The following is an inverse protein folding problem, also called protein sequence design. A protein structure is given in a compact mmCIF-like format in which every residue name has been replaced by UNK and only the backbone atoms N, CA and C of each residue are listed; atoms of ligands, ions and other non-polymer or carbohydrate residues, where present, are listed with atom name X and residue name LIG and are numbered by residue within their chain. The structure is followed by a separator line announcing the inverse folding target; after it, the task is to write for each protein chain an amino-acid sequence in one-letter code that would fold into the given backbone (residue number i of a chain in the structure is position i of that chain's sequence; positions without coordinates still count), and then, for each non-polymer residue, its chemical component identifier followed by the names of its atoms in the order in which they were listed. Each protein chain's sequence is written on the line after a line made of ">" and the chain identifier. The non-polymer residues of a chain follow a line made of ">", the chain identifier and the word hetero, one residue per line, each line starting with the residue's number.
data_IF_819085667948
#
_entry.id   IF_819085667948
#
_cell.length_a   1.000
_cell.length_b   1.000
_cell.length_c   1.000
_cell.angle_alpha   90.00
_cell.angle_beta   90.00
_cell.angle_gamma   90.00
#
_symmetry.space_group_name_H-M   'P 1'
#
loop_
_entity.id
_entity.type
_entity.pdbx_description
1 polymer ?
#
# COMPACT_ATOMS: atom_id res chain seq x y z
N UNK A 1 7.53 18.42 4.27
CA UNK A 1 8.21 17.55 3.96
C UNK A 1 7.59 15.87 3.95
N UNK A 2 7.69 14.84 2.84
CA UNK A 2 6.85 14.04 2.23
C UNK A 2 7.57 12.53 2.30
N UNK A 3 6.95 11.80 2.38
CA UNK A 3 7.65 10.47 2.71
C UNK A 3 7.53 10.00 1.35
N UNK A 4 6.94 10.07 0.26
CA UNK A 4 6.88 9.92 -1.17
C UNK A 4 8.29 10.03 -1.87
N UNK A 5 7.93 11.84 -1.62
CA UNK A 5 9.19 12.23 -2.72
C UNK A 5 10.55 12.63 -1.94
N UNK A 6 10.62 11.98 -0.49
CA UNK A 6 12.41 11.92 -0.21
C UNK A 6 12.31 10.43 -0.27
N UNK A 7 11.57 9.35 -0.58
CA UNK A 7 11.46 7.92 -0.44
C UNK A 7 12.04 7.83 -2.22
N UNK A 8 11.53 9.13 -4.01
CA UNK A 8 12.00 8.81 -4.83
C UNK A 8 13.45 9.28 -5.08
N UNK A 9 13.66 10.48 -4.25
CA UNK A 9 14.89 11.34 -3.63
C UNK A 9 15.95 10.16 -3.51
N UNK A 10 15.22 9.51 -2.29
CA UNK A 10 16.76 8.29 -1.90
C UNK A 10 17.08 7.42 -2.99
N UNK A 11 15.65 7.08 -3.88
CA UNK A 11 15.96 6.00 -4.92
C UNK A 11 16.80 6.48 -6.13
N UNK A 12 16.79 7.79 -6.32
CA UNK A 12 17.32 8.23 -7.53
C UNK A 12 18.96 8.33 -7.04
N UNK A 13 19.00 9.11 -6.11
CA UNK A 13 20.54 9.46 -5.11
C UNK A 13 21.29 7.84 -5.38
N UNK A 14 20.54 7.10 -4.92
CA UNK A 14 21.34 5.44 -4.77
C UNK A 14 21.89 5.08 -6.01
N UNK A 15 20.57 5.45 -7.03
CA UNK A 15 21.04 4.76 -8.99
C UNK A 15 22.14 5.80 -9.59
N UNK A 16 22.13 7.09 -9.00
CA UNK A 16 22.77 7.99 -9.38
C UNK A 16 24.72 6.86 -8.80
N UNK A 17 24.66 7.07 -7.58
CA UNK A 17 26.06 6.45 -6.87
C UNK A 17 26.44 5.12 -7.74
N UNK A 18 25.40 4.26 -7.84
CA UNK A 18 25.45 3.04 -8.52
C UNK A 18 26.07 3.45 -10.14
N UNK A 19 25.09 4.84 -10.75
CA UNK A 19 26.08 4.56 -12.34
C UNK A 19 27.50 5.37 -12.44
N UNK A 20 27.71 6.13 -11.06
CA UNK A 20 28.89 7.35 -10.90
C UNK A 20 29.87 5.88 -10.91
N UNK A 21 29.68 5.04 -10.04
CA UNK A 21 30.68 3.89 -9.81
C UNK A 21 31.08 3.36 -11.01
N UNK A 22 29.92 2.87 -11.66
CA UNK A 22 30.48 2.63 -13.13
C UNK A 22 31.14 3.25 -13.77
N UNK A 23 31.36 4.96 -14.18
CA UNK A 23 31.92 5.74 -14.81
C UNK A 23 33.25 5.98 -14.48
N UNK A 24 33.65 5.43 -13.34
CA UNK A 24 34.63 5.59 -12.33
C UNK A 24 35.27 7.73 -12.20
N UNK A 25 33.54 7.88 -11.64
CA UNK A 25 33.84 9.40 -10.83
C UNK A 25 33.26 8.93 -9.47
N UNK A 26 34.70 8.72 -8.64
CA UNK A 26 34.24 8.42 -6.86
C UNK A 26 33.89 9.66 -6.41
N UNK A 27 33.55 10.82 -6.62
CA UNK A 27 33.87 11.81 -6.03
C UNK A 27 32.01 12.13 -5.83
N UNK A 28 31.63 11.86 -7.16
CA UNK A 28 29.70 11.72 -7.44
C UNK A 28 29.49 10.56 -6.45
N UNK A 29 30.22 9.57 -6.42
CA UNK A 29 29.88 8.31 -5.98
C UNK A 29 29.34 8.63 -4.59
N UNK A 30 30.41 8.93 -4.01
CA UNK A 30 30.59 9.14 -2.14
C UNK A 30 29.47 10.30 -2.28
N UNK A 31 29.34 11.27 -2.84
CA UNK A 31 28.64 12.19 -2.87
C UNK A 31 27.22 11.52 -2.61
N UNK A 32 26.45 11.25 -3.81
CA UNK A 32 25.00 10.88 -3.93
C UNK A 32 24.67 9.64 -3.17
N UNK A 33 25.89 8.62 -3.04
CA UNK A 33 25.67 8.08 -1.76
C UNK A 33 25.75 8.65 0.07
N UNK A 34 26.47 9.03 -0.32
CA UNK A 34 26.05 9.92 1.73
C UNK A 34 24.74 10.76 1.17
N UNK A 35 24.49 11.12 0.53
CA UNK A 35 23.05 12.23 0.30
C UNK A 35 21.76 10.67 0.52
N UNK A 36 21.67 10.39 -0.31
CA UNK A 36 21.14 8.65 -0.54
C UNK A 36 20.97 8.12 1.15
N UNK A 37 22.03 8.36 2.04
CA UNK A 37 22.08 7.83 3.40
C UNK A 37 21.18 8.35 4.52
N UNK A 38 21.47 9.90 4.02
CA UNK A 38 21.04 10.96 4.98
C UNK A 38 19.15 10.94 4.87
N UNK A 39 18.81 11.08 3.07
CA UNK A 39 17.65 10.58 3.38
C UNK A 39 16.95 9.46 3.52
N UNK A 40 17.50 8.41 3.49
CA UNK A 40 16.98 7.05 4.47
C UNK A 40 17.05 7.16 5.54
N UNK A 41 17.44 7.77 6.24
CA UNK A 41 17.62 7.95 7.67
C UNK A 41 16.58 9.29 8.10
N UNK A 42 16.34 10.09 7.36
CA UNK A 42 15.39 10.93 7.55
C UNK A 42 14.09 10.04 7.05
N UNK A 43 14.14 9.48 6.52
CA UNK A 43 12.34 8.39 6.38
C UNK A 43 12.00 7.69 7.39
N UNK A 44 12.95 7.08 8.47
CA UNK A 44 12.70 6.22 9.59
C UNK A 44 11.56 7.72 10.90
N UNK A 45 11.89 9.13 10.64
CA UNK A 45 11.10 9.46 11.42
C UNK A 45 9.29 9.94 11.00
N UNK A 46 9.08 8.94 9.85
CA UNK A 46 7.96 9.20 9.61
C UNK A 46 6.89 7.97 10.04
N UNK A 47 7.06 7.30 10.67
CA UNK A 47 6.54 6.20 11.65
C UNK A 47 6.07 7.00 13.00
N UNK A 48 5.25 7.19 12.93
CA UNK A 48 4.17 7.11 14.06
C UNK A 48 3.88 5.96 15.22
N UNK A 49 4.48 5.70 16.18
CA UNK A 49 3.87 4.63 17.08
C UNK A 49 2.66 4.59 17.80
N UNK A 50 2.66 6.13 17.79
CA UNK A 50 1.14 6.11 19.00
C UNK A 50 -0.21 6.41 17.89
N UNK A 51 -0.13 6.64 16.94
CA UNK A 51 -1.24 6.24 15.55
C UNK A 51 -0.90 4.99 14.85
N UNK A 52 0.22 4.69 14.91
CA UNK A 52 0.47 3.14 14.15
C UNK A 52 0.26 3.32 12.62
N UNK A 53 1.06 4.26 12.02
CA UNK A 53 0.36 4.65 10.64
C UNK A 53 1.97 5.42 9.84
N UNK A 54 2.82 4.52 8.80
CA UNK A 54 3.65 5.75 8.27
C UNK A 54 2.75 6.77 7.73
N UNK A 55 3.32 8.32 8.21
CA UNK A 55 2.82 9.47 7.75
C UNK A 55 3.31 9.77 6.83
N UNK A 56 2.69 10.68 5.80
CA UNK A 56 2.66 10.77 4.77
C UNK A 56 3.80 12.04 4.39
N UNK A 57 3.56 12.60 5.81
CA UNK A 57 4.15 14.07 6.01
C UNK A 57 4.82 13.88 7.72
N UNK A 58 5.74 14.69 7.93
CA UNK A 58 6.35 14.86 9.25
C UNK A 58 5.58 16.19 9.86
N UNK A 59 5.53 16.25 11.55
CA UNK A 59 4.30 17.08 12.09
C UNK A 59 4.99 18.63 11.88
N UNK A 60 6.59 18.74 12.34
CA UNK A 60 7.10 20.16 12.31
C UNK A 60 6.96 19.90 10.67
N UNK A 61 6.64 19.88 9.94
CA UNK A 61 6.38 20.35 8.60
C UNK A 61 5.07 20.72 7.73
N UNK A 62 4.14 20.61 8.87
CA UNK A 62 2.45 20.88 8.46
C UNK A 62 2.34 22.70 8.24
N UNK A 63 3.89 23.20 8.58
CA UNK A 63 3.29 25.01 8.02
C UNK A 63 2.97 25.58 6.46
N UNK A 64 2.83 24.54 6.09
CA UNK A 64 2.12 24.85 4.32
C UNK A 64 1.60 23.50 3.50
N UNK A 65 1.43 22.80 4.91
CA UNK A 65 0.25 21.63 4.20
C UNK A 65 -1.18 22.32 4.17
N UNK A 66 -1.99 21.22 3.69
CA UNK A 66 -3.52 21.14 3.80
C UNK A 66 -3.97 21.30 4.94
N UNK A 67 -3.99 22.12 5.77
CA UNK A 67 -4.74 22.27 7.04
C UNK A 67 -5.59 20.44 7.32
N UNK A 68 -6.30 20.27 6.58
CA UNK A 68 -7.47 19.52 7.27
C UNK A 68 -6.89 17.71 6.65
N UNK A 69 -5.86 17.66 6.32
CA UNK A 69 -5.35 16.13 6.55
C UNK A 69 -4.54 16.22 7.40
N UNK A 70 -5.26 15.53 8.80
CA UNK A 70 -5.04 15.62 10.44
C UNK A 70 -4.57 14.11 10.66
N UNK A 71 -5.18 13.06 9.88
CA UNK A 71 -4.81 11.54 9.98
C UNK A 71 -3.51 11.30 9.50
N UNK A 72 -2.84 12.11 8.93
CA UNK A 72 -1.44 11.81 8.25
C UNK A 72 -1.21 10.29 7.38
N UNK A 73 -3.07 9.44 7.58
CA UNK A 73 -2.64 8.69 6.07
C UNK A 73 -2.88 9.00 4.67
N UNK A 74 -2.01 8.18 3.76
CA UNK A 74 -2.14 8.73 2.15
C UNK A 74 -1.73 7.08 1.50
N UNK A 75 -2.00 6.48 0.79
CA UNK A 75 -2.00 5.97 0.01
C UNK A 75 -0.42 5.84 -0.61
N UNK A 76 -0.01 7.36 -1.17
CA UNK A 76 1.41 7.05 -1.55
C UNK A 76 2.77 6.44 -0.56
N UNK A 77 2.00 6.71 0.62
CA UNK A 77 3.49 6.16 1.53
C UNK A 77 3.37 4.76 0.99
N UNK A 78 2.27 3.47 1.02
CA UNK A 78 2.45 2.21 -0.36
C UNK A 78 3.23 2.31 -1.63
N UNK A 79 2.72 3.23 -2.17
CA UNK A 79 3.49 3.82 -3.65
C UNK A 79 4.29 3.96 -3.75
N UNK A 80 5.11 4.62 -2.46
CA UNK A 80 6.26 4.79 -2.53
C UNK A 80 7.33 3.79 -2.64
N UNK A 81 7.02 2.93 -1.67
CA UNK A 81 7.46 1.59 -1.59
C UNK A 81 7.84 0.39 -2.75
N UNK A 82 7.05 0.84 -3.38
CA UNK A 82 6.69 -0.14 -4.92
C UNK A 82 7.06 0.32 -5.80
N UNK A 83 6.76 1.84 -5.84
CA UNK A 83 8.05 2.68 -6.79
C UNK A 83 9.17 2.65 -6.64
N UNK A 84 9.59 2.46 -5.65
CA UNK A 84 11.30 2.78 -5.76
C UNK A 84 11.91 0.89 -5.72
N UNK A 85 11.48 0.17 -6.36
CA UNK A 85 11.77 -0.90 -6.47
C UNK A 85 12.52 -1.66 -4.99
N UNK A 86 11.44 -1.26 -3.82
CA UNK A 86 11.72 -2.11 -2.56
C UNK A 86 12.04 -3.59 -2.75
N UNK A 87 12.76 -4.35 -1.88
CA UNK A 87 13.43 -5.63 -2.10
C UNK A 87 11.44 -6.60 -0.88
N UNK A 88 12.08 -7.62 -0.44
CA UNK A 88 11.27 -8.57 -0.07
C UNK A 88 11.41 -7.85 1.52
N UNK A 89 12.20 -7.57 2.25
CA UNK A 89 12.44 -7.03 3.58
C UNK A 89 11.36 -5.81 3.53
N UNK A 90 11.79 -4.85 2.61
CA UNK A 90 10.75 -3.56 2.74
C UNK A 90 9.22 -3.40 2.37
N UNK A 91 8.63 -4.41 1.37
CA UNK A 91 7.61 -4.94 1.09
C UNK A 91 7.08 -6.00 2.31
N UNK A 92 7.51 -6.68 3.32
CA UNK A 92 7.23 -7.22 4.28
C UNK A 92 7.46 -6.27 5.45
N UNK A 93 7.86 -5.56 5.76
CA UNK A 93 8.17 -4.54 6.37
C UNK A 93 6.44 -4.06 7.18
N UNK A 94 6.58 -4.03 8.69
CA UNK A 94 5.48 -4.41 9.59
C UNK A 94 4.82 -2.91 9.72
N UNK A 95 5.32 -2.03 9.72
CA UNK A 95 4.91 -0.46 9.33
C UNK A 95 4.30 -0.13 7.90
N UNK A 96 4.43 -1.04 7.20
CA UNK A 96 3.51 -0.98 5.69
C UNK A 96 2.36 -1.75 5.44
N UNK A 97 2.35 -3.02 6.26
CA UNK A 97 1.19 -3.92 6.50
C UNK A 97 0.33 -2.86 7.66
N UNK A 98 0.88 -2.90 8.58
CA UNK A 98 -0.11 -1.90 9.35
C UNK A 98 -0.64 -0.48 8.75
N UNK A 99 -0.01 0.33 8.56
CA UNK A 99 -0.36 1.46 7.25
C UNK A 99 -1.65 1.09 6.32
N UNK A 100 -1.63 0.08 5.63
CA UNK A 100 -2.15 -0.63 4.55
C UNK A 100 -3.82 -1.05 5.33
N UNK A 101 -3.27 -2.23 6.09
CA UNK A 101 -4.88 -1.78 7.47
C UNK A 101 -5.58 -0.89 7.44
N UNK A 102 -5.21 0.27 7.86
CA UNK A 102 -5.48 1.55 8.52
C UNK A 102 -6.37 2.01 7.79
N UNK A 103 -5.45 2.25 6.10
CA UNK A 103 -6.07 2.65 4.91
C UNK A 103 -7.56 2.50 4.57
N UNK A 104 -7.34 0.57 4.78
CA UNK A 104 -8.42 0.11 3.98
C UNK A 104 -9.78 0.09 5.13
N UNK A 105 -9.27 -0.08 6.39
CA UNK A 105 -10.30 0.50 7.11
C UNK A 105 -11.51 2.05 7.04
N UNK A 106 -10.25 3.02 6.76
CA UNK A 106 -10.87 4.24 7.01
C UNK A 106 -11.70 4.36 5.43
N UNK A 107 -11.26 3.51 4.27
CA UNK A 107 -11.57 3.65 3.32
C UNK A 107 -12.98 2.77 2.94
N UNK A 108 -12.92 1.57 3.45
CA UNK A 108 -14.13 0.95 4.35
C UNK A 108 -15.06 1.48 4.62
N UNK A 109 -15.02 1.95 5.83
CA UNK A 109 -16.04 2.57 6.41
C UNK A 109 -16.75 3.86 5.82
N UNK A 110 -15.85 4.91 4.64
CA UNK A 110 -15.86 6.33 4.27
C UNK A 110 -16.76 6.26 3.23
N UNK A 111 -16.64 5.52 2.45
CA UNK A 111 -17.33 4.93 1.16
C UNK A 111 -18.06 4.19 0.88
N UNK A 112 -19.80 4.32 1.02
CA UNK A 112 -20.87 3.38 0.75
C UNK A 112 -20.60 2.59 -0.08
N UNK A 113 -19.89 2.91 -1.58
CA UNK A 113 -19.81 1.92 -2.09
C UNK A 113 -19.14 0.41 -2.34
N UNK A 114 -18.30 0.58 -1.13
CA UNK A 114 -17.54 -0.60 -0.28
C UNK A 114 -18.19 -1.18 1.10
N UNK A 115 -19.66 -1.29 1.12
CA UNK A 115 -20.43 -1.80 2.05
C UNK A 115 -21.16 -3.27 0.83
N UNK A 116 -19.98 -4.02 1.11
CA UNK A 116 -20.02 -5.32 -0.43
C UNK A 116 -19.12 -6.39 0.42
N UNK A 117 -19.11 -7.66 0.13
CA UNK A 117 -18.37 -8.74 0.33
C UNK A 117 -17.25 -8.56 -0.58
N UNK A 118 -16.68 -7.75 -0.99
CA UNK A 118 -15.36 -7.76 -1.54
C UNK A 118 -14.27 -6.75 -1.31
N UNK A 119 -13.60 -7.07 -1.35
CA UNK A 119 -12.03 -5.96 -1.22
C UNK A 119 -12.64 -4.34 -1.51
N UNK A 120 -12.22 -3.40 -0.32
CA UNK A 120 -12.91 -2.24 -0.44
C UNK A 120 -12.20 -1.18 -2.07
N UNK A 121 -12.87 -0.51 -2.74
CA UNK A 121 -12.41 0.61 -3.58
C UNK A 121 -11.56 1.43 -2.41
N UNK A 122 -10.24 2.07 -2.84
CA UNK A 122 -9.23 2.90 -2.12
C UNK A 122 -9.49 4.22 -2.94
N UNK A 123 -9.15 4.94 -1.82
CA UNK A 123 -8.80 6.75 -2.57
C UNK A 123 -7.85 6.81 -2.01
N UNK A 124 -7.50 8.15 -1.93
CA UNK A 124 -5.58 8.88 -1.94
C UNK A 124 -5.09 8.93 -1.06
N UNK A 125 -6.26 9.68 0.30
CA UNK A 125 -6.53 9.73 1.67
C UNK A 125 -7.56 10.22 2.72
N UNK A 126 -8.00 10.30 3.86
CA UNK A 126 -9.52 10.19 4.32
C UNK A 126 -9.81 11.18 4.16
N UNK A 127 -9.27 12.68 3.96
CA UNK A 127 -9.87 13.65 4.39
C UNK A 127 -9.66 14.07 3.00
N UNK A 128 -9.57 13.70 1.38
CA UNK A 128 -9.87 14.16 0.66
C UNK A 128 -10.67 14.70 0.09
N UNK A 129 -10.30 16.06 -0.50
CA UNK A 129 -11.95 16.71 -0.63
C UNK A 129 -12.01 16.94 -2.25
N UNK A 130 -11.16 16.37 -2.91
CA UNK A 130 -11.23 16.37 -4.05
C UNK A 130 -12.08 15.43 -5.10
N UNK A 131 -13.60 15.87 -5.76
CA UNK A 131 -14.55 15.13 -6.24
C UNK A 131 -14.19 14.86 -7.38
N UNK A 132 -12.75 15.15 -8.24
CA UNK A 132 -13.06 15.11 -9.80
C UNK A 132 -13.41 15.69 -10.55
N UNK A 133 -14.10 16.44 -10.10
CA UNK A 133 -14.72 17.56 -11.21
C UNK A 133 -14.18 19.25 -10.94
N UNK A 134 -14.15 19.45 -11.91
CA UNK A 134 -13.58 21.29 -11.64
C UNK A 134 -14.24 22.19 -10.55
N UNK A 135 -13.85 22.92 -10.08
CA UNK A 135 -14.37 23.78 -8.47
C UNK A 135 -15.37 23.12 -8.04
N UNK A 136 -15.32 21.44 -7.86
CA UNK A 136 -16.06 21.22 -6.47
C UNK A 136 -16.14 20.14 -5.12
N UNK A 137 -14.50 20.87 -5.02
CA UNK A 137 -13.76 20.28 -4.14
C UNK A 137 -14.82 20.84 -2.83
N UNK A 138 -14.73 19.94 -1.59
CA UNK A 138 -15.63 19.71 -0.45
C UNK A 138 -15.39 18.95 0.48
N UNK A 139 -15.44 19.26 1.63
CA UNK A 139 -15.56 18.49 2.51
C UNK A 139 -15.93 16.89 2.52
N UNK A 140 -15.80 15.69 2.36
CA UNK A 140 -16.16 14.49 2.52
C UNK A 140 -16.44 14.53 0.71
N UNK A 141 -15.91 15.45 -0.15
CA UNK A 141 -15.99 14.97 -1.73
C UNK A 141 -14.95 14.13 -2.30
N UNK A 142 -13.58 13.48 -1.54
CA UNK A 142 -12.96 12.58 -1.80
C UNK A 142 -13.84 10.90 -2.20
N UNK A 143 -13.14 10.88 -3.68
CA UNK A 143 -13.55 9.44 -4.15
C UNK A 143 -12.35 8.10 -4.15
N UNK A 144 -13.16 6.99 -4.44
CA UNK A 144 -11.39 6.24 -4.82
C UNK A 144 -11.31 6.30 -5.83
N UNK A 145 -9.68 5.94 -6.42
CA UNK A 145 -9.26 5.79 -7.35
C UNK A 145 -8.63 4.60 -8.15
N UNK A 146 -8.55 4.49 -8.97
CA UNK A 146 -8.21 3.35 -9.94
C UNK A 146 -6.40 2.72 -9.27
N UNK A 147 -5.61 3.88 -9.11
CA UNK A 147 -4.21 3.91 -9.39
C UNK A 147 -3.95 3.43 -7.74
N UNK A 148 -4.97 3.91 -7.02
CA UNK A 148 -4.67 3.86 -5.32
C UNK A 148 -4.93 1.97 -5.00
N UNK A 149 -6.47 1.59 -5.61
CA UNK A 149 -7.05 0.54 -5.53
C UNK A 149 -6.09 -0.65 -6.68
N UNK A 150 -5.68 -0.44 -7.35
CA UNK A 150 -4.76 -1.09 -8.47
C UNK A 150 -3.26 -1.51 -7.10
N UNK A 151 -2.46 -0.12 -6.55
CA UNK A 151 -1.69 -0.15 -5.95
C UNK A 151 -1.97 -1.50 -4.36
N UNK A 152 -2.86 -1.39 -4.08
CA UNK A 152 -3.40 -1.90 -3.18
C UNK A 152 -3.14 -3.41 -3.65
N UNK A 153 -3.86 -3.78 -4.37
CA UNK A 153 -3.31 -5.30 -5.46
C UNK A 153 -2.44 -5.61 -5.36
N UNK A 154 -1.36 -4.72 -6.45
CA UNK A 154 -0.07 -4.69 -6.18
C UNK A 154 0.89 -5.13 -4.34
N UNK A 155 0.25 -4.83 -3.80
CA UNK A 155 0.69 -5.15 -2.13
C UNK A 155 1.10 -5.83 -2.12
N UNK A 156 -0.65 -6.93 -2.21
CA UNK A 156 -1.12 -8.11 -1.80
C UNK A 156 -0.37 -9.15 -2.81
N UNK A 157 -0.16 -9.14 -4.00
CA UNK A 157 0.73 -9.65 -4.72
C UNK A 157 2.27 -9.54 -4.30
N UNK A 158 2.77 -8.91 -4.24
CA UNK A 158 3.81 -8.22 -3.60
C UNK A 158 4.63 -9.15 -2.36
N UNK A 159 3.49 -9.26 -1.14
CA UNK A 159 3.95 -9.51 0.33
C UNK A 159 3.66 -11.26 -0.49
N UNK A 160 2.77 -11.62 -0.89
CA UNK A 160 2.84 -13.10 -1.36
C UNK A 160 3.93 -13.83 -1.92
N UNK A 161 4.55 -12.97 -2.74
CA UNK A 161 5.82 -13.07 -3.52
C UNK A 161 6.73 -12.92 -2.79
N UNK A 162 7.10 -11.83 -1.59
CA UNK A 162 7.96 -11.56 -0.87
C UNK A 162 8.00 -12.86 0.42
N UNK A 163 6.58 -13.55 0.70
CA UNK A 163 7.18 -14.28 1.66
C UNK A 163 7.45 -15.50 1.34
N UNK A 164 7.71 -15.87 0.12
CA UNK A 164 8.31 -17.16 -0.49
C UNK A 164 9.81 -17.19 -0.20
N UNK A 165 10.66 -16.12 -0.08
CA UNK A 165 11.91 -15.92 0.40
C UNK A 165 12.59 -15.93 1.36
N UNK A 166 11.77 -16.30 2.36
CA UNK A 166 12.66 -16.41 3.72
C UNK A 166 11.66 -17.13 4.53
N UNK A 167 12.48 -18.56 4.58
CA UNK A 167 11.98 -20.19 4.72
C UNK A 167 10.70 -19.64 6.31
N UNK A 168 10.61 -18.53 7.01
CA UNK A 168 9.57 -18.51 7.42
C UNK A 168 9.16 -17.28 7.62
N UNK A 169 7.34 -17.18 7.78
CA UNK A 169 7.05 -15.74 8.18
C UNK A 169 6.71 -15.47 9.50
N UNK A 170 7.12 -14.15 9.83
CA UNK A 170 6.87 -13.88 11.01
C UNK A 170 6.19 -12.88 11.17
N UNK A 171 4.89 -12.89 12.17
CA UNK A 171 3.78 -12.04 12.46
C UNK A 171 3.72 -11.34 13.77
N UNK A 172 3.25 -9.51 13.68
CA UNK A 172 3.87 -9.01 14.69
C UNK A 172 2.15 -8.37 15.34
N UNK A 173 2.42 -8.00 16.23
CA UNK A 173 0.57 -7.20 16.42
C UNK A 173 0.36 -5.79 15.49
N UNK A 174 1.44 -5.72 14.41
CA UNK A 174 1.17 -4.52 13.92
C UNK A 174 1.35 -5.06 12.35
N UNK A 175 1.57 -6.53 11.82
CA UNK A 175 1.04 -7.38 10.42
C UNK A 175 0.21 -7.88 10.88
N UNK A 176 -0.34 -8.25 11.49
CA UNK A 176 -1.33 -9.77 11.98
C UNK A 176 -2.71 -8.87 11.19
N UNK A 177 -3.20 -7.94 11.23
CA UNK A 177 -4.45 -7.57 10.84
C UNK A 177 -4.56 -7.65 9.12
N UNK A 178 -2.95 -7.50 8.56
CA UNK A 178 -2.91 -7.44 7.17
C UNK A 178 -3.63 -8.90 6.46
N UNK A 179 -2.72 -10.03 7.52
CA UNK A 179 -3.07 -11.35 7.02
C UNK A 179 -4.46 -11.78 7.09
N UNK A 180 -4.26 -11.40 8.67
CA UNK A 180 -5.83 -11.83 8.74
C UNK A 180 -7.00 -11.41 8.01
N UNK A 181 -6.78 -10.17 7.61
CA UNK A 181 -8.05 -9.75 6.56
C UNK A 181 -7.91 -9.90 5.09
N UNK A 182 -6.49 -10.95 4.80
CA UNK A 182 -6.60 -11.43 3.80
C UNK A 182 -7.27 -13.04 3.46
N UNK A 183 -7.06 -13.67 4.73
CA UNK A 183 -7.80 -14.47 5.14
C UNK A 183 -8.88 -14.21 4.98
N UNK A 184 -9.45 -13.64 5.82
CA UNK A 184 -10.76 -13.60 6.40
C UNK A 184 -11.36 -12.15 5.96
N UNK A 185 -12.00 -11.83 5.09
CA UNK A 185 -12.45 -9.94 5.18
C UNK A 185 -13.48 -9.63 6.10
N UNK A 186 -13.84 -10.72 6.89
CA UNK A 186 -14.90 -9.97 7.55
C UNK A 186 -14.30 -9.78 9.39
N UNK A 187 -13.06 -10.16 9.04
CA UNK A 187 -12.15 -9.85 10.70
C UNK A 187 -11.96 -8.29 10.61
N UNK A 188 -12.01 -7.95 12.13
CA UNK A 188 -11.70 -6.68 11.83
C UNK A 188 -10.82 -6.52 13.60
N UNK A 189 -10.58 -7.27 13.76
CA UNK A 189 -9.41 -7.56 15.16
C UNK A 189 -7.88 -6.63 14.41
N UNK A 190 -7.49 -5.98 15.78
CA UNK A 190 -6.24 -5.32 15.60
C UNK A 190 -5.48 -5.86 16.47
N UNK A 191 -4.20 -5.24 16.52
CA UNK A 191 -3.06 -5.80 17.98
C UNK A 191 -2.92 -6.93 18.24
N UNK A 192 -2.48 -7.47 19.18
CA UNK A 192 -2.38 -8.65 20.07
C UNK A 192 -3.71 -9.60 19.18
N UNK A 193 -4.79 -9.19 19.61
CA UNK A 193 -5.86 -9.50 19.44
C UNK A 193 -6.47 -10.61 17.65
N UNK A 194 -5.65 -9.84 16.80
CA UNK A 194 -5.84 -9.85 15.40
C UNK A 194 -4.31 -11.26 15.41
N UNK A 195 -3.28 -11.40 16.05
CA UNK A 195 -2.48 -11.82 15.96
C UNK A 195 -3.38 -13.30 16.56
N UNK A 196 -3.68 -13.31 17.82
CA UNK A 196 -4.26 -14.66 18.71
C UNK A 196 -5.12 -15.30 17.16
N UNK A 197 -5.98 -14.18 17.06
CA UNK A 197 -6.50 -15.01 15.52
C UNK A 197 -6.89 -15.12 14.36
N UNK A 198 -4.96 -14.92 14.11
CA UNK A 198 -4.68 -15.23 12.54
C UNK A 198 -3.78 -16.65 13.67
N UNK A 199 -3.46 -16.78 14.80
CA UNK A 199 -2.84 -18.17 14.77
C UNK A 199 -3.88 -19.22 14.84
N UNK A 200 -5.09 -19.02 15.21
CA UNK A 200 -5.97 -19.98 15.31
C UNK A 200 -6.23 -20.39 13.79
N UNK A 201 -6.50 -19.37 12.60
CA UNK A 201 -6.32 -19.72 11.57
C UNK A 201 -5.65 -20.33 10.72
N UNK A 202 -4.26 -20.11 11.18
CA UNK A 202 -3.02 -20.63 11.03
C UNK A 202 -2.73 -21.97 11.41
N UNK A 203 -2.95 -22.61 12.59
CA UNK A 203 -2.57 -23.43 13.26
C UNK A 203 -1.56 -23.21 13.80
N UNK A 204 -1.02 -22.03 14.40
CA UNK A 204 -0.13 -22.24 15.10
C UNK A 204 -0.19 -21.85 16.51
N UNK A 205 0.48 -22.78 17.39
CA UNK A 205 0.20 -22.78 18.69
C UNK A 205 1.25 -22.71 20.02
N UNK A 206 0.53 -22.06 21.17
CA UNK A 206 1.93 -22.08 22.28
C UNK A 206 2.94 -20.57 22.43
N UNK A 207 2.04 -19.72 21.67
CA UNK A 207 2.22 -18.13 21.00
C UNK A 207 3.46 -18.30 19.97
N UNK A 208 3.58 -19.46 19.05
CA UNK A 208 3.90 -19.61 17.69
C UNK A 208 3.63 -17.74 17.07
N UNK A 209 4.59 -17.41 16.33
CA UNK A 209 4.50 -16.01 15.64
C UNK A 209 5.39 -15.93 14.17
N UNK A 210 5.73 -17.64 14.00
CA UNK A 210 6.56 -17.57 12.63
C UNK A 210 5.81 -19.08 11.95
N UNK A 211 5.55 -18.72 11.10
CA UNK A 211 4.49 -20.08 9.91
C UNK A 211 6.04 -20.52 9.21
N UNK A 212 6.00 -21.53 8.85
CA UNK A 212 7.36 -21.95 7.82
C UNK A 212 6.72 -22.15 6.45
N UNK A 213 7.55 -21.92 5.54
CA UNK A 213 7.10 -21.81 4.17
C UNK A 213 6.97 -23.09 3.88
N UNK A 214 7.13 -24.17 4.08
CA UNK A 214 6.93 -25.87 3.52
C UNK A 214 5.88 -25.81 4.41
N UNK A 215 5.06 -25.40 4.38
CA UNK A 215 3.33 -26.13 5.68
C UNK A 215 2.60 -25.66 4.55
N UNK A 216 1.37 -26.34 4.23
CA UNK A 216 -0.04 -26.24 3.99
C UNK A 216 -0.76 -24.85 4.31
N UNK A 217 -0.23 -24.54 5.49
CA UNK A 217 -0.96 -22.95 6.33
C UNK A 217 -0.24 -21.64 5.74
N UNK A 218 1.21 -22.04 5.17
CA UNK A 218 2.03 -20.84 4.53
C UNK A 218 0.98 -21.06 2.65
N UNK A 219 0.99 -22.03 2.14
CA UNK A 219 0.17 -22.39 0.81
C UNK A 219 -1.36 -21.65 0.92
N UNK A 220 -2.10 -21.70 1.79
CA UNK A 220 -3.34 -21.20 2.09
C UNK A 220 -3.01 -19.47 2.13
N UNK A 221 -2.40 -19.12 3.07
CA UNK A 221 -1.46 -17.62 2.96
C UNK A 221 -1.67 -17.36 2.15
N UNK A 222 -0.54 -17.71 1.25
CA UNK A 222 -0.01 -17.34 0.13
C UNK A 222 -1.17 -17.30 -1.38
N UNK A 223 -2.11 -18.43 -1.11
CA UNK A 223 -3.50 -17.99 -1.92
C UNK A 223 -4.40 -17.28 -1.24
N UNK A 224 -4.58 -16.46 -0.44
CA UNK A 224 -5.53 -16.03 -0.29
C UNK A 224 -4.89 -14.48 0.12
N UNK A 225 -3.67 -14.13 -0.04
CA UNK A 225 -2.79 -12.50 -0.71
C UNK A 225 -3.36 -12.73 -1.91
N UNK A 226 -3.24 -13.94 -2.60
CA UNK A 226 -3.35 -13.48 -4.22
C UNK A 226 -4.56 -13.19 -4.56
N UNK A 227 -5.29 -13.81 -3.89
CA UNK A 227 -6.88 -14.14 -3.96
C UNK A 227 -7.30 -12.31 -3.22
N UNK A 228 -6.86 -11.88 -2.43
CA UNK A 228 -7.43 -11.12 -1.98
C UNK A 228 -6.66 -9.69 -2.77
N UNK A 229 -5.65 -9.64 -3.57
CA UNK A 229 -5.09 -8.99 -4.67
C UNK A 229 -6.57 -8.79 -5.94
N UNK A 230 -6.81 -10.01 -6.26
CA UNK A 230 -7.94 -9.96 -7.20
C UNK A 230 -9.36 -9.25 -6.71
N UNK A 231 -9.33 -9.53 -5.79
CA UNK A 231 -10.61 -8.94 -5.58
C UNK A 231 -10.30 -7.22 -5.28
N UNK A 232 -9.35 -6.33 -5.16
CA UNK A 232 -9.02 -5.30 -5.55
C UNK A 232 -9.16 -5.16 -7.10
N UNK A 233 -8.73 -5.81 -7.72
CA UNK A 233 -8.93 -5.90 -9.18
C UNK A 233 -10.49 -5.90 -9.71
N UNK A 234 -10.79 -7.11 -9.36
CA UNK A 234 -12.40 -7.34 -9.90
C UNK A 234 -12.96 -5.63 -9.43
N UNK A 235 -12.91 -5.15 -8.60
CA UNK A 235 -13.54 -3.75 -8.05
C UNK A 235 -12.87 -2.67 -9.22
N UNK A 236 -11.65 -2.69 -9.83
CA UNK A 236 -11.16 -1.95 -10.79
C UNK A 236 -12.25 -2.56 -11.83
N UNK A 237 -12.59 -3.75 -12.36
CA UNK A 237 -12.89 -4.25 -13.48
C UNK A 237 -14.40 -3.95 -13.56
N UNK A 238 -15.05 -3.95 -12.55
CA UNK A 238 -16.35 -3.10 -12.52
C UNK A 238 -17.16 -1.82 -12.94
N UNK A 239 -15.64 -1.13 -12.72
CA UNK A 239 -15.65 0.50 -12.86
C UNK A 239 -15.40 1.08 -14.19
N UNK A 240 -15.64 0.10 -15.41
CA UNK A 240 -14.62 0.01 -16.86
C UNK A 240 -16.23 0.97 -16.97
N UNK A 241 -16.29 2.24 -18.26
CA UNK A 241 -17.21 2.58 -18.76
C UNK A 241 -17.76 1.77 -20.03
N UNK A 242 -18.91 2.03 -20.44
CA UNK A 242 -19.67 1.10 -21.73
C UNK A 242 -18.48 1.05 -22.65
N UNK A 243 -17.87 2.23 -22.69
CA UNK A 243 -16.81 2.07 -23.82
C UNK A 243 -15.33 1.30 -23.74
N UNK A 244 -15.50 0.80 -22.36
CA UNK A 244 -14.41 0.08 -22.00
C UNK A 244 -13.06 0.81 -21.76
N UNK A 245 -13.30 1.95 -21.31
CA UNK A 245 -12.53 2.94 -20.81
C UNK A 245 -12.27 3.34 -19.53
N UNK A 246 -11.37 3.52 -18.70
CA UNK A 246 -11.08 3.59 -16.93
C UNK A 246 -11.15 5.76 -16.84
N UNK A 247 -12.22 5.81 -15.95
CA UNK A 247 -11.72 7.28 -15.41
C UNK A 247 -10.88 7.05 -14.14
N UNK A 248 -9.99 8.32 -14.02
CA UNK A 248 -9.40 8.76 -12.53
C UNK A 248 -10.13 8.05 -11.32
N UNK A 249 -11.36 8.13 -11.06
CA UNK A 249 -11.99 7.92 -9.94
C UNK A 249 -13.36 7.12 -10.10
N UNK A 250 -13.83 6.60 -9.15
CA UNK A 250 -15.09 6.04 -9.00
C UNK A 250 -16.10 6.61 -7.95
N UNK A 251 -16.81 7.09 -8.22
CA UNK A 251 -17.89 8.01 -6.84
C UNK A 251 -17.92 7.01 -6.17
N UNK A 252 -17.54 7.68 -5.10
CA UNK A 252 -18.08 6.69 -3.81
C UNK A 252 -19.28 6.56 -3.15
N UNK A 253 -20.36 7.01 -3.50
CA UNK A 253 -21.62 6.16 -3.01
C UNK A 253 -22.28 5.08 -4.23
N UNK A 254 -21.91 5.37 -5.45
CA UNK A 254 -23.04 5.10 -6.39
C UNK A 254 -22.06 4.34 -7.70
N UNK A 255 -19.96 3.66 -7.24
CA UNK A 255 -19.50 3.57 -8.37
C UNK A 255 -19.83 4.05 -9.63
N UNK A 256 -20.58 5.07 -9.78
CA UNK A 256 -20.26 5.44 -11.19
C UNK A 256 -18.83 6.16 -11.59
N UNK A 257 -18.31 6.00 -12.84
CA UNK A 257 -17.08 6.50 -13.45
C UNK A 257 -16.82 7.40 -13.19
N UNK A 258 -16.00 8.58 -12.48
CA UNK A 258 -15.65 9.96 -12.48
C UNK A 258 -15.09 10.71 -12.26
N UNK A 259 -14.44 11.74 -12.80
CA UNK A 259 -13.20 12.49 -13.57
C UNK A 259 -12.47 12.33 -14.53
N UNK A 260 -10.86 12.55 -15.24
CA UNK A 260 -10.63 12.56 -16.02
C UNK A 260 -10.66 11.20 -16.57
N UNK A 261 -11.03 10.69 -18.34
CA UNK A 261 -11.00 9.80 -18.88
C UNK A 261 -9.50 9.23 -18.70
N UNK A 262 -9.55 8.05 -19.45
CA UNK A 262 -8.00 7.65 -19.63
C UNK A 262 -6.84 8.18 -19.30
N UNK A 263 -6.82 8.06 -17.55
CA UNK A 263 -5.92 8.98 -17.26
C UNK A 263 -4.56 7.50 -17.30
N UNK A 264 -3.44 8.10 -17.89
CA UNK A 264 -2.17 7.20 -18.58
C UNK A 264 -1.71 6.53 -17.22
N UNK A 265 -1.72 7.07 -15.79
CA UNK A 265 -1.17 6.57 -15.21
C UNK A 265 -1.83 5.58 -14.13
N UNK A 266 -3.62 5.46 -14.46
CA UNK A 266 -4.24 4.30 -13.76
C UNK A 266 -3.66 3.20 -15.14
N UNK A 267 -3.77 3.13 -16.27
CA UNK A 267 -3.09 1.87 -17.53
C UNK A 267 -2.27 1.32 -16.45
N UNK A 268 -1.13 2.46 -16.28
CA UNK A 268 0.56 1.91 -15.88
C UNK A 268 0.32 1.06 -14.72
N UNK A 269 -0.76 1.54 -13.83
CA UNK A 269 -0.61 1.19 -12.21
C UNK A 269 -1.23 -0.47 -12.45
N UNK A 270 -2.20 -0.62 -13.43
CA UNK A 270 -2.53 -1.83 -13.79
C UNK A 270 -1.66 -2.90 -13.84
N UNK A 271 -0.87 -2.30 -15.29
CA UNK A 271 0.05 -3.41 -15.88
C UNK A 271 1.01 -3.88 -14.98
N UNK A 272 1.60 -2.50 -13.59
CA UNK A 272 2.32 -3.00 -12.24
C UNK A 272 1.53 -4.21 -11.31
N UNK A 273 0.40 -3.95 -11.45
CA UNK A 273 -0.44 -5.10 -10.74
C UNK A 273 -0.33 -6.01 -11.34
N UNK A 274 -0.49 -6.08 -12.30
CA UNK A 274 -0.85 -7.69 -13.31
C UNK A 274 0.44 -7.78 -13.20
N UNK A 275 2.13 -7.17 -13.76
CA UNK A 275 3.42 -7.89 -13.34
C UNK A 275 3.83 -8.73 -12.12
N UNK A 276 3.20 -8.01 -10.79
CA UNK A 276 3.57 -8.59 -9.58
C UNK A 276 2.43 -10.20 -9.33
N UNK A 277 1.43 -9.54 -9.99
CA UNK A 277 0.45 -11.05 -9.83
C UNK A 277 0.64 -12.38 -10.35
N UNK A 278 1.86 -11.77 -11.40
CA UNK A 278 2.63 -13.17 -12.59
C UNK A 278 3.56 -13.46 -11.48
N UNK A 279 4.35 -12.64 -11.14
CA UNK A 279 5.52 -13.02 -10.08
C UNK A 279 4.83 -13.57 -9.00
N UNK A 280 3.96 -13.57 -7.66
CA UNK A 280 3.13 -14.07 -6.65
C UNK A 280 2.70 -15.55 -7.26
N UNK A 281 2.50 -15.95 -8.47
CA UNK A 281 1.88 -16.93 -8.94
C UNK A 281 3.20 -18.08 -9.60
N UNK A 282 4.04 -17.93 -9.36
CA UNK A 282 4.95 -18.84 -10.36
C UNK A 282 5.61 -19.84 -9.14
#
# INVERSE_FOLDING_TARGET
>A
DHYYTRAVQERAFRRASELAQRLGDATSEQRFRSTADEIRTSLLGYWDEQEGVLRTHLPESFVRGKDYKASGLDTTVLMARMHTGADAKAILDDQLLATATRLEDAFHEQYAVNHVEKAPLVGRYPEDRYTGLPHQDREGGGNPWLITTNAFAELHYRVADALGSEGAVTFTDRNAAFYLTALDSKRTARGHAALEELGDLLGLHDGERTLRTDSDAFERLQSALVDRGDSFLERVQENITAEGRHTEQIHRDTGAPIGAEQLTWNEASLLSAYRARRAALR
#
